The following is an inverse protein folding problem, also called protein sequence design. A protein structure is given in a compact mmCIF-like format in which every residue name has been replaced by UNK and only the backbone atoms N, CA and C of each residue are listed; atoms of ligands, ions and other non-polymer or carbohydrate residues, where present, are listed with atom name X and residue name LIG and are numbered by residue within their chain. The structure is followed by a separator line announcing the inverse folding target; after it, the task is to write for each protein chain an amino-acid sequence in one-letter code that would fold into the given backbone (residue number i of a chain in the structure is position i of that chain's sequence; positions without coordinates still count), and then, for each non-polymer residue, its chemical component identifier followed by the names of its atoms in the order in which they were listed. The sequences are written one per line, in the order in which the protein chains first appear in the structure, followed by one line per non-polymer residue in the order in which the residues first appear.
data_IF_042596733503
#
_entry.id   IF_042596733503
#
_cell.length_a   1.000
_cell.length_b   1.000
_cell.length_c   1.000
_cell.angle_alpha   90.00
_cell.angle_beta   90.00
_cell.angle_gamma   90.00
#
_symmetry.space_group_name_H-M   'P 1'
#
loop_
_entity.id
_entity.type
_entity.pdbx_description
1 polymer ?
#
# COMPACT_ATOMS: atom_id res chain seq x y z
N UNK A 1 17.50 10.03 14.48
CA UNK A 1 16.19 9.28 13.73
C UNK A 1 16.15 7.91 13.70
N UNK A 2 15.48 6.75 14.33
CA UNK A 2 15.45 5.33 13.52
C UNK A 2 15.83 5.45 11.91
N UNK A 3 16.16 4.69 11.50
CA UNK A 3 15.97 4.39 9.65
C UNK A 3 14.85 3.94 9.35
N UNK A 4 14.28 4.24 8.06
CA UNK A 4 12.49 3.53 8.10
C UNK A 4 13.34 2.39 7.12
N UNK A 5 12.40 0.95 7.37
CA UNK A 5 12.79 0.05 7.33
C UNK A 5 11.44 0.03 5.93
N UNK A 6 11.96 -0.46 4.66
CA UNK A 6 10.99 -0.43 3.45
C UNK A 6 10.64 -2.01 3.62
N UNK A 7 9.30 -2.28 3.94
CA UNK A 7 8.93 -3.30 3.80
C UNK A 7 8.43 -4.30 2.71
N UNK A 8 8.14 -3.25 2.15
CA UNK A 8 7.17 -3.58 0.42
C UNK A 8 7.72 -2.24 -0.60
N UNK A 9 8.01 -2.93 -2.07
CA UNK A 9 8.22 -2.54 -3.22
C UNK A 9 7.40 -3.01 -4.01
N UNK A 10 6.37 -2.90 -4.58
CA UNK A 10 5.51 -2.72 -5.64
C UNK A 10 5.15 -2.18 -6.83
N UNK A 11 4.26 -2.17 -7.65
CA UNK A 11 3.74 -1.71 -8.77
C UNK A 11 2.29 -1.96 -9.04
N UNK A 12 2.09 -0.40 -9.40
CA UNK A 12 0.16 -0.11 -9.76
C UNK A 12 0.07 -1.24 -10.84
N UNK A 13 0.81 -1.57 -12.34
CA UNK A 13 1.10 -2.28 -13.13
C UNK A 13 0.36 -3.38 -13.02
N UNK A 14 0.72 -4.16 -11.81
CA UNK A 14 0.26 -5.20 -11.71
C UNK A 14 -1.31 -5.69 -11.34
N UNK A 15 -2.16 -4.34 -11.32
CA UNK A 15 -3.42 -4.23 -10.75
C UNK A 15 -4.10 -5.03 -12.28
N UNK A 16 -5.31 -6.23 -11.83
CA UNK A 16 -5.65 -7.23 -12.68
C UNK A 16 -6.76 -6.70 -13.47
N UNK A 17 -7.42 -5.67 -13.02
CA UNK A 17 -8.60 -4.67 -13.08
C UNK A 17 -8.07 -3.73 -13.46
N UNK A 18 -8.24 -3.31 -14.13
CA UNK A 18 -7.78 -1.36 -14.97
C UNK A 18 -9.37 -0.76 -14.48
N UNK A 19 -8.61 0.57 -13.98
CA UNK A 19 -9.61 1.45 -13.35
C UNK A 19 -10.86 1.90 -14.24
N UNK A 20 -10.56 1.68 -15.58
CA UNK A 20 -11.82 1.85 -16.47
C UNK A 20 -12.94 1.15 -16.41
N UNK A 21 -12.39 -0.56 -16.35
CA UNK A 21 -13.19 -1.68 -16.09
C UNK A 21 -13.80 -1.30 -14.50
N UNK A 22 -12.80 -1.08 -13.81
CA UNK A 22 -13.65 -0.74 -12.24
C UNK A 22 -14.75 0.01 -11.77
N UNK A 23 -14.65 1.32 -12.74
CA UNK A 23 -15.25 2.30 -12.94
C UNK A 23 -16.74 1.94 -13.86
N UNK A 24 -16.50 1.70 -14.91
CA UNK A 24 -17.77 0.67 -15.89
C UNK A 24 -18.56 -0.10 -15.20
N UNK A 25 -17.64 -1.31 -14.35
CA UNK A 25 -18.82 -2.05 -13.39
C UNK A 25 -19.49 -1.22 -12.63
N UNK A 26 -19.03 -0.34 -11.88
CA UNK A 26 -19.47 -0.23 -11.24
C UNK A 26 -20.34 0.57 -11.39
N UNK A 27 -20.75 1.62 -12.46
CA UNK A 27 -21.61 2.64 -13.02
C UNK A 27 -22.86 1.43 -13.59
N UNK A 28 -22.32 0.23 -13.90
CA UNK A 28 -23.23 -0.72 -14.37
C UNK A 28 -24.96 -0.95 -14.57
N UNK A 29 -25.27 -0.76 -13.21
CA UNK A 29 -26.43 -0.96 -12.54
C UNK A 29 -27.35 0.82 -12.43
N UNK A 30 -27.14 1.67 -12.77
CA UNK A 30 -27.14 3.02 -12.89
C UNK A 30 -26.66 3.96 -11.15
N UNK A 31 -25.80 3.43 -10.66
CA UNK A 31 -25.46 3.84 -9.74
C UNK A 31 -24.16 5.06 -10.50
N UNK A 32 -24.54 6.62 -9.98
CA UNK A 32 -24.14 7.77 -9.92
C UNK A 32 -23.22 8.11 -9.10
N UNK A 33 -21.71 8.24 -10.08
CA UNK A 33 -20.98 9.02 -9.55
C UNK A 33 -21.12 10.35 -9.34
N UNK A 34 -19.87 10.76 -8.82
CA UNK A 34 -20.20 12.69 -8.68
C UNK A 34 -18.85 12.57 -7.94
N UNK A 35 -18.36 13.87 -8.89
CA UNK A 35 -17.30 15.26 -8.78
C UNK A 35 -16.67 14.90 -7.36
N UNK A 36 -15.20 14.38 -6.85
CA UNK A 36 -14.91 14.44 -5.80
C UNK A 36 -15.35 12.65 -5.47
N UNK A 37 -16.05 11.89 -5.74
CA UNK A 37 -15.72 10.75 -4.97
C UNK A 37 -14.37 9.75 -5.59
N UNK A 38 -14.41 8.98 -4.60
CA UNK A 38 -12.78 8.37 -4.15
C UNK A 38 -13.12 6.75 -4.73
N UNK A 39 -12.32 6.14 -5.98
CA UNK A 39 -12.60 4.82 -6.07
C UNK A 39 -10.93 4.58 -5.68
N UNK A 40 -10.68 3.14 -4.93
CA UNK A 40 -9.34 2.78 -4.24
C UNK A 40 -9.41 1.80 -5.42
N UNK A 41 -8.18 1.54 -5.39
CA UNK A 41 -8.01 0.04 -6.40
C UNK A 41 -8.00 -1.23 -5.55
N UNK A 42 -8.18 -1.41 -4.10
CA UNK A 42 -7.67 -2.71 -3.57
C UNK A 42 -6.29 -2.71 -3.42
N UNK A 43 -5.51 -3.79 -2.16
CA UNK A 43 -4.24 -3.87 -1.93
C UNK A 43 -3.69 -4.26 -3.29
N UNK A 44 -2.30 -3.52 -3.03
CA UNK A 44 -2.11 -4.02 -4.56
C UNK A 44 -0.43 -4.81 -4.02
N UNK A 45 -0.63 -6.01 -4.52
CA UNK A 45 0.43 -7.18 -4.32
C UNK A 45 0.99 -7.92 -5.54
N UNK A 46 2.26 -7.75 -5.91
CA UNK A 46 3.24 -7.99 -6.74
C UNK A 46 3.49 -9.39 -6.96
N UNK A 47 3.97 -10.41 -7.84
CA UNK A 47 4.13 -11.95 -7.93
C UNK A 47 5.33 -12.20 -6.63
N UNK A 48 6.10 -11.23 -6.25
CA UNK A 48 7.14 -11.25 -5.24
C UNK A 48 6.69 -10.94 -3.53
N UNK A 49 7.38 -12.07 -2.73
CA UNK A 49 6.66 -11.68 -1.46
C UNK A 49 7.11 -10.48 -1.15
N UNK A 50 8.33 -9.77 -1.17
CA UNK A 50 8.65 -8.17 -0.58
C UNK A 50 7.35 -7.42 -1.11
N UNK A 51 6.78 -7.56 -2.45
CA UNK A 51 6.10 -7.21 -2.82
C UNK A 51 4.36 -7.19 -3.04
N UNK A 52 3.95 -7.69 -1.67
CA UNK A 52 3.06 -7.77 -1.32
C UNK A 52 2.29 -6.41 -0.09
N UNK A 53 1.13 -6.10 -0.14
CA UNK A 53 0.26 -4.61 0.05
C UNK A 53 0.08 -4.87 1.28
N UNK A 54 0.37 -6.00 2.05
CA UNK A 54 -0.50 -6.07 3.87
C UNK A 54 0.63 -6.68 4.68
N UNK A 55 0.65 -6.21 5.23
CA UNK A 55 1.71 -6.73 6.70
C UNK A 55 0.49 -8.03 6.87
N UNK A 56 -1.04 -8.26 6.65
CA UNK A 56 -1.51 -9.93 6.73
C UNK A 56 -0.46 -10.83 6.10
N UNK A 57 -0.32 -10.31 4.37
CA UNK A 57 0.11 -11.01 3.50
C UNK A 57 1.59 -11.30 3.80
N UNK A 58 2.45 -10.46 4.15
CA UNK A 58 3.97 -10.20 4.37
C UNK A 58 4.34 -11.12 5.36
N UNK A 59 3.38 -10.73 6.38
CA UNK A 59 3.65 -12.12 7.59
C UNK A 59 3.13 -13.28 7.32
N UNK A 60 2.37 -13.34 6.54
CA UNK A 60 1.55 -14.79 6.42
C UNK A 60 1.15 -15.12 7.28
N UNK A 61 -0.33 -14.47 8.08
CA UNK A 61 -1.05 -14.21 8.84
C UNK A 61 -0.30 -14.26 9.99
N UNK A 62 0.97 -13.96 10.23
CA UNK A 62 1.10 -13.37 11.67
C UNK A 62 2.37 -14.98 11.84
N UNK A 63 2.22 -15.60 11.11
CA UNK A 63 3.39 -17.31 10.88
C UNK A 63 4.57 -17.14 10.52
N UNK A 64 4.91 -16.23 10.23
CA UNK A 64 6.18 -15.30 9.62
C UNK A 64 6.43 -14.02 9.89
N UNK A 65 7.81 -13.36 10.28
CA UNK A 65 8.00 -12.12 10.37
C UNK A 65 8.44 -11.08 9.32
N UNK A 66 8.36 -10.07 9.58
CA UNK A 66 8.57 -8.99 9.09
C UNK A 66 10.05 -8.32 9.13
N UNK A 67 11.01 -8.47 8.71
CA UNK A 67 12.55 -7.74 9.57
C UNK A 67 12.04 -6.00 9.12
N UNK A 68 12.54 -5.04 10.04
CA UNK A 68 12.35 -4.03 10.51
C UNK A 68 13.91 -3.73 10.62
N UNK A 69 14.82 -4.27 10.50
CA UNK A 69 16.10 -4.16 10.53
C UNK A 69 16.44 -3.60 12.25
N UNK A 70 17.84 -3.64 12.57
CA UNK A 70 18.23 -3.40 14.09
C UNK A 70 17.36 -4.69 14.84
N UNK A 71 17.34 -5.95 14.16
CA UNK A 71 16.80 -6.75 14.94
C UNK A 71 15.57 -6.58 15.87
N UNK A 72 14.67 -5.65 14.95
CA UNK A 72 13.46 -5.50 15.15
C UNK A 72 12.52 -6.57 14.48
N UNK A 73 11.49 -6.79 14.82
CA UNK A 73 10.57 -7.36 13.86
C UNK A 73 8.95 -7.42 13.93
N UNK A 74 7.68 -7.35 13.31
CA UNK A 74 6.85 -7.54 13.30
C UNK A 74 6.09 -8.59 12.43
N UNK A 75 4.62 -8.49 12.48
CA UNK A 75 3.58 -9.57 11.92
C UNK A 75 2.75 -8.33 11.60
N UNK A 76 1.73 -7.83 12.77
CA UNK A 76 1.22 -6.70 12.90
C UNK A 76 2.08 -5.23 13.42
N UNK A 77 1.38 -4.11 12.70
CA UNK A 77 1.29 -3.09 13.75
C UNK A 77 1.22 -3.12 15.08
N UNK A 78 2.20 -2.49 15.59
CA UNK A 78 1.85 -1.96 16.89
C UNK A 78 1.65 -0.20 17.56
N UNK A 79 1.32 0.09 18.31
CA UNK A 79 1.54 1.02 19.38
C UNK A 79 2.92 2.31 18.88
N UNK A 80 2.79 3.18 18.09
CA UNK A 80 3.81 3.93 18.28
C UNK A 80 4.63 3.73 16.85
N UNK A 81 4.00 2.64 15.77
CA UNK A 81 4.29 2.23 14.09
C UNK A 81 4.14 3.57 13.69
N UNK A 82 5.31 3.91 12.70
CA UNK A 82 4.55 4.68 11.68
C UNK A 82 4.71 4.44 10.49
N UNK A 83 3.71 4.80 9.54
CA UNK A 83 3.69 3.86 8.37
C UNK A 83 3.44 5.23 6.95
N UNK A 84 4.71 4.77 6.50
CA UNK A 84 4.62 5.83 5.16
C UNK A 84 4.82 5.15 3.50
N UNK A 85 3.61 5.46 2.89
CA UNK A 85 3.48 4.93 1.46
C UNK A 85 3.90 6.01 0.37
N UNK A 86 5.01 5.60 -0.15
CA UNK A 86 5.29 6.45 -1.49
C UNK A 86 5.28 5.89 -2.48
N UNK A 87 5.47 6.72 -3.73
CA UNK A 87 4.61 6.32 -4.82
C UNK A 87 5.25 7.16 -6.14
N UNK A 88 6.23 6.89 -7.15
CA UNK A 88 6.35 7.54 -8.20
C UNK A 88 6.29 7.05 -9.38
N UNK A 89 6.26 7.80 -10.80
CA UNK A 89 6.67 7.24 -12.32
C UNK A 89 7.74 7.94 -12.24
N UNK A 90 8.62 6.91 -13.34
CA UNK A 90 10.29 7.34 -13.84
C UNK A 90 9.98 7.86 -14.99
N UNK A 91 10.55 8.57 -15.30
CA UNK A 91 10.69 9.17 -16.78
C UNK A 91 12.29 9.15 -17.02
N UNK A 92 12.85 9.48 -18.01
CA UNK A 92 14.42 9.47 -18.17
C UNK A 92 14.54 11.10 -17.64
N UNK A 93 15.36 10.74 -16.99
CA UNK A 93 15.87 12.09 -16.34
C UNK A 93 14.91 12.97 -15.34
N UNK A 94 13.51 12.31 -15.18
CA UNK A 94 12.77 13.19 -13.88
C UNK A 94 11.93 12.12 -13.20
N UNK A 95 10.96 13.08 -12.55
CA UNK A 95 10.13 12.00 -11.75
C UNK A 95 8.97 12.34 -11.84
N UNK A 96 7.73 11.80 -11.89
CA UNK A 96 6.49 12.62 -11.33
C UNK A 96 5.66 11.56 -10.01
N UNK A 97 6.11 12.17 -8.71
CA UNK A 97 5.72 11.54 -7.23
C UNK A 97 4.82 11.73 -6.83
N UNK A 98 3.89 11.40 -5.79
CA UNK A 98 2.83 11.28 -5.50
C UNK A 98 2.72 12.30 -4.33
N UNK A 99 3.89 12.52 -3.57
CA UNK A 99 4.66 13.02 -2.16
C UNK A 99 3.84 11.34 -1.03
N UNK A 100 4.17 11.91 -0.07
CA UNK A 100 4.00 10.57 0.92
C UNK A 100 2.62 10.47 1.93
N UNK A 101 2.05 9.47 2.16
CA UNK A 101 0.93 9.46 2.94
C UNK A 101 1.56 8.56 3.99
N UNK A 102 0.94 9.30 4.84
CA UNK A 102 2.16 8.86 6.30
C UNK A 102 1.04 8.54 7.41
N UNK A 103 0.61 8.19 8.14
CA UNK A 103 0.31 7.92 9.80
C UNK A 103 1.15 7.23 11.02
N UNK A 104 0.77 7.59 11.88
CA UNK A 104 1.04 6.85 13.17
C UNK A 104 -0.15 6.19 13.87
N UNK A 105 0.57 5.04 14.51
CA UNK A 105 -0.68 4.07 15.26
C UNK A 105 -0.70 4.84 16.91
N UNK A 106 -1.73 5.09 17.54
CA UNK A 106 -1.41 5.75 18.54
C UNK A 106 -2.52 4.73 19.67
N UNK A 107 -2.45 4.44 20.83
CA UNK A 107 -3.56 3.25 21.63
C UNK A 107 -4.54 3.23 21.43
N UNK A 108 -5.02 2.37 21.73
CA UNK A 108 -6.64 2.54 22.01
C UNK A 108 -7.12 3.35 23.08
N UNK A 109 -8.02 3.86 23.35
CA UNK A 109 -8.60 4.39 24.61
C UNK A 109 -8.53 3.65 25.60
#
# INVERSE_FOLDING_TARGET
MKEAATICKSNFKYMYWTMKQQLAHHTVNGCNVRPGDLLASGTISGPEPDSFGSMLELSWKGSKTVDLGGGETRTFLKDGDEVTLTGYCEGSGYRVGFGPCVGTILPAL
#
